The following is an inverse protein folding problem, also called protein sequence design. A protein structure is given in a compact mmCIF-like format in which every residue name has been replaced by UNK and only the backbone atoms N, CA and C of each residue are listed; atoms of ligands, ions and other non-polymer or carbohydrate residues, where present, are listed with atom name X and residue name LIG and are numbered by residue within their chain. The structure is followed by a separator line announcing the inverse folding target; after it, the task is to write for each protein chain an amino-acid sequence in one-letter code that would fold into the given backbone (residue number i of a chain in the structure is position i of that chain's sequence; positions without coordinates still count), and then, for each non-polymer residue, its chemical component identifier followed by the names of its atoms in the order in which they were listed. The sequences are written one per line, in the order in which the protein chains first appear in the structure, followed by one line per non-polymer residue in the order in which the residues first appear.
data_IF_709933801681
#
_entry.id   IF_709933801681
#
_cell.length_a   1.000
_cell.length_b   1.000
_cell.length_c   1.000
_cell.angle_alpha   90.00
_cell.angle_beta   90.00
_cell.angle_gamma   90.00
#
_symmetry.space_group_name_H-M   'P 1'
#
loop_
_entity.id
_entity.type
_entity.pdbx_description
1 polymer ?
#
# COMPACT_ATOMS: atom_id res chain seq x y z
N UNK A 1 4.27 8.91 -14.82
CA UNK A 1 3.45 9.23 -13.40
C UNK A 1 3.27 10.06 -12.52
N UNK A 2 3.02 11.62 -12.41
CA UNK A 2 3.45 12.24 -11.37
C UNK A 2 2.60 12.79 -10.76
N UNK A 3 2.32 12.10 -9.32
CA UNK A 3 1.99 11.83 -8.22
C UNK A 3 3.08 12.39 -7.52
N UNK A 4 4.13 12.57 -7.10
CA UNK A 4 5.11 13.07 -6.10
C UNK A 4 4.54 14.34 -5.59
N UNK A 5 4.65 14.07 -4.50
CA UNK A 5 4.01 15.23 -3.70
C UNK A 5 2.78 16.06 -3.66
N UNK A 6 1.95 15.77 -3.51
CA UNK A 6 0.92 16.31 -2.86
C UNK A 6 0.27 15.62 -1.47
N UNK A 7 0.43 17.09 -0.52
CA UNK A 7 -0.61 17.06 0.59
C UNK A 7 -0.29 15.57 1.84
N UNK A 8 0.41 15.21 2.78
CA UNK A 8 0.08 14.03 3.45
C UNK A 8 -0.68 13.30 3.28
N UNK A 9 -0.94 12.80 2.05
CA UNK A 9 -1.99 11.52 2.03
C UNK A 9 -3.34 11.97 1.51
N UNK A 10 -3.75 13.25 1.15
CA UNK A 10 -4.98 13.93 0.56
C UNK A 10 -4.90 13.54 -1.01
N UNK A 11 -5.92 13.07 -1.34
CA UNK A 11 -6.59 13.38 -2.54
C UNK A 11 -7.95 14.50 -3.02
N UNK A 12 -7.37 15.82 -3.49
CA UNK A 12 -8.08 17.17 -3.32
C UNK A 12 -8.66 16.87 -1.96
N UNK A 13 -9.53 17.41 -1.52
CA UNK A 13 -10.36 18.22 -0.58
C UNK A 13 -10.27 16.55 0.35
N UNK A 14 -9.80 15.56 0.13
CA UNK A 14 -10.21 14.18 0.64
C UNK A 14 -8.90 13.44 1.57
N UNK A 15 -9.17 12.36 2.04
CA UNK A 15 -8.13 12.06 2.83
C UNK A 15 -7.35 12.26 4.01
N UNK A 16 -5.95 12.49 3.89
CA UNK A 16 -5.30 12.77 5.10
C UNK A 16 -5.36 12.15 6.48
N UNK A 17 -4.63 12.48 7.24
CA UNK A 17 -4.68 11.69 8.74
C UNK A 17 -5.39 12.81 10.17
N UNK A 18 -6.08 11.74 10.26
CA UNK A 18 -7.31 12.47 11.43
C UNK A 18 -7.38 11.20 12.27
N UNK A 19 -5.82 11.33 13.08
CA UNK A 19 -5.65 10.53 14.34
C UNK A 19 -5.48 10.80 15.64
N UNK A 20 -5.42 10.31 16.62
CA UNK A 20 -4.29 10.83 17.63
C UNK A 20 -2.93 10.84 17.80
N UNK A 21 -2.10 12.26 18.17
CA UNK A 21 -1.03 12.40 17.95
C UNK A 21 0.19 11.20 18.09
N UNK A 22 -0.48 10.37 19.32
CA UNK A 22 0.59 9.13 19.72
C UNK A 22 0.37 7.91 18.88
N UNK A 23 -0.22 7.98 17.18
CA UNK A 23 -0.32 6.96 15.99
C UNK A 23 0.28 7.39 15.12
N UNK A 24 0.79 8.99 15.15
CA UNK A 24 1.75 9.58 14.22
C UNK A 24 2.85 8.93 13.96
N UNK A 25 3.47 8.23 14.94
CA UNK A 25 4.98 7.60 14.22
C UNK A 25 4.90 6.35 14.08
N UNK A 26 4.01 5.47 14.61
CA UNK A 26 3.47 3.89 13.55
C UNK A 26 2.74 4.52 12.83
N UNK A 27 2.34 5.35 12.22
CA UNK A 27 1.60 5.37 10.81
C UNK A 27 2.66 6.02 9.96
N UNK A 28 3.69 6.67 10.09
CA UNK A 28 5.29 7.49 9.48
C UNK A 28 6.14 5.55 9.02
N UNK A 29 6.07 5.12 10.64
CA UNK A 29 6.62 3.70 10.31
C UNK A 29 6.12 2.96 9.00
N UNK A 30 4.95 2.60 9.10
CA UNK A 30 3.92 1.84 8.51
C UNK A 30 4.03 2.09 7.12
N UNK A 31 4.12 3.54 6.68
CA UNK A 31 4.28 4.11 5.36
C UNK A 31 5.51 4.21 4.66
N UNK A 32 6.60 4.01 5.49
CA UNK A 32 7.76 3.81 5.27
C UNK A 32 8.44 2.21 4.62
N UNK A 33 7.87 1.45 5.96
CA UNK A 33 8.05 0.46 5.30
C UNK A 33 7.25 -0.42 4.21
N UNK A 34 5.95 0.38 4.08
CA UNK A 34 5.33 -0.10 3.20
C UNK A 34 5.99 0.50 1.40
N UNK A 35 6.49 1.51 1.18
CA UNK A 35 7.39 1.87 0.44
C UNK A 35 8.38 1.29 0.36
N UNK A 36 8.98 0.66 1.43
CA UNK A 36 10.23 -0.36 1.36
C UNK A 36 9.78 -1.57 0.66
N UNK A 37 8.85 -2.22 1.12
CA UNK A 37 7.98 -3.52 0.53
C UNK A 37 7.74 -3.64 -1.01
N UNK A 38 7.00 -2.46 -1.33
CA UNK A 38 6.63 -2.25 -2.68
C UNK A 38 7.46 -2.25 -3.43
N UNK A 39 9.04 -1.84 -3.57
CA UNK A 39 10.26 -2.20 -4.31
C UNK A 39 11.39 -3.26 -3.48
N UNK A 40 10.58 -3.92 -2.77
CA UNK A 40 11.28 -5.51 -2.45
C UNK A 40 11.19 -6.48 -3.68
N UNK A 41 11.72 -7.24 -4.42
CA UNK A 41 11.50 -7.82 -5.28
C UNK A 41 11.51 -9.57 -4.52
N UNK A 42 12.06 -9.67 -3.55
CA UNK A 42 11.48 -11.16 -2.55
C UNK A 42 9.93 -10.74 -1.91
N UNK A 43 9.51 -9.91 -1.90
CA UNK A 43 7.91 -9.77 -0.62
C UNK A 43 7.12 -9.98 -2.14
N UNK A 44 7.59 -8.73 -3.33
CA UNK A 44 6.54 -9.02 -4.50
C UNK A 44 6.91 -10.85 -4.87
N UNK A 45 7.57 -11.32 -5.04
CA UNK A 45 7.57 -12.86 -5.16
C UNK A 45 6.48 -13.69 -4.36
N UNK A 46 6.84 -13.70 -2.94
CA UNK A 46 6.10 -14.28 -2.22
C UNK A 46 4.67 -13.74 -2.12
N UNK A 47 4.54 -12.68 -2.22
CA UNK A 47 2.88 -12.08 -1.99
C UNK A 47 2.17 -12.64 -3.63
N UNK A 48 3.18 -12.44 -4.63
CA UNK A 48 2.35 -12.96 -6.18
C UNK A 48 2.09 -14.76 -6.08
N UNK A 49 3.40 -15.13 -5.02
CA UNK A 49 2.87 -16.82 -5.03
C UNK A 49 1.70 -16.96 -4.39
N UNK A 50 1.38 -15.92 -3.14
CA UNK A 50 0.44 -16.35 -2.59
C UNK A 50 -0.98 -16.03 -3.21
N UNK A 51 -1.09 -14.73 -4.19
CA UNK A 51 -2.21 -14.60 -5.06
C UNK A 51 -2.59 -15.89 -5.65
N UNK A 52 -1.42 -16.41 -6.24
CA UNK A 52 -1.77 -17.45 -7.47
C UNK A 52 -1.99 -18.81 -6.57
N UNK A 53 -1.60 -18.96 -5.29
CA UNK A 53 -1.55 -20.57 -5.34
C UNK A 53 -2.36 -20.84 -3.67
N UNK A 54 -2.81 -19.11 -3.45
CA UNK A 54 -3.62 -19.54 -1.77
C UNK A 54 -4.94 -18.68 -2.22
N UNK A 55 -4.49 -17.55 -2.69
CA UNK A 55 -6.09 -17.22 -3.11
C UNK A 55 -6.91 -16.98 -4.32
N UNK A 56 -6.26 -17.87 -5.20
CA UNK A 56 -6.78 -18.80 -6.50
C UNK A 56 -6.93 -17.19 -7.36
N UNK A 57 -6.01 -16.31 -7.35
CA UNK A 57 -6.04 -15.29 -8.71
C UNK A 57 -4.95 -15.90 -9.88
N UNK A 58 -5.60 -15.47 -11.36
CA UNK A 58 -6.61 -14.63 -11.45
C UNK A 58 -7.96 -14.76 -11.31
N UNK A 59 -8.97 -14.41 -10.63
CA UNK A 59 -10.67 -14.38 -10.75
C UNK A 59 -10.61 -14.55 -12.33
N UNK A 60 -11.37 -15.53 -12.89
CA UNK A 60 -12.30 -15.71 -14.06
C UNK A 60 -12.85 -14.74 -14.45
N UNK A 61 -13.13 -14.02 -15.81
CA UNK A 61 -13.62 -13.02 -16.01
C UNK A 61 -14.98 -13.86 -17.05
N UNK A 62 -16.16 -13.74 -16.88
CA UNK A 62 -17.29 -14.44 -16.93
C UNK A 62 -18.19 -13.65 -17.89
N UNK A 63 -18.81 -14.10 -19.08
CA UNK A 63 -19.19 -13.07 -19.75
C UNK A 63 -20.86 -14.12 -20.30
#
# INVERSE_FOLDING_TARGET
MLYKNMSKGHFGKYGGRYVPEMLIPTLEQLEKTYYLAKKDQKFQKEFNNLLKNFAGRPTPLVF
#
